data_IF_219572552486
#
_entry.id   IF_219572552486
#
_cell.length_a   1.000
_cell.length_b   1.000
_cell.length_c   1.000
_cell.angle_alpha   90.00
_cell.angle_beta   90.00
_cell.angle_gamma   90.00
#
_symmetry.space_group_name_H-M   'P 1'
#
loop_
_entity.id
_entity.type
_entity.pdbx_description
1 polymer ?
#
# COMPACT_ATOMS: atom_id res chain seq x y z
N UNK A 1 -4.51 -16.83 -21.78
CA UNK A 1 -5.54 -16.11 -20.62
C UNK A 1 -4.80 -15.60 -19.55
N UNK A 2 -4.49 -16.94 -18.83
CA UNK A 2 -3.99 -16.80 -17.75
C UNK A 2 -2.45 -16.52 -17.47
N UNK A 3 -1.65 -16.92 -18.42
CA UNK A 3 -0.16 -16.24 -18.38
C UNK A 3 -0.16 -14.55 -18.61
N UNK A 4 -0.85 -14.36 -19.52
CA UNK A 4 -1.39 -12.84 -19.97
C UNK A 4 -1.85 -12.10 -18.30
N UNK A 5 -2.76 -12.64 -17.43
CA UNK A 5 -2.99 -12.17 -16.20
C UNK A 5 -2.04 -12.04 -15.22
N UNK A 6 -2.16 -13.62 -14.77
CA UNK A 6 -1.45 -14.19 -14.06
C UNK A 6 0.02 -13.69 -13.74
N UNK A 7 0.78 -13.65 -14.98
CA UNK A 7 2.56 -13.87 -15.08
C UNK A 7 3.13 -14.51 -15.54
N UNK A 8 4.51 -14.42 -14.74
CA UNK A 8 5.73 -15.30 -15.33
C UNK A 8 5.95 -15.10 -16.78
N UNK A 9 5.79 -13.18 -17.10
CA UNK A 9 6.48 -13.16 -18.44
C UNK A 9 8.16 -13.03 -18.37
N UNK A 10 9.06 -12.41 -17.31
CA UNK A 10 10.10 -11.77 -17.00
C UNK A 10 10.88 -12.08 -15.89
N UNK A 11 11.87 -12.44 -15.52
CA UNK A 11 12.59 -12.48 -14.17
C UNK A 11 12.71 -10.70 -13.71
N UNK A 12 12.85 -10.00 -14.40
CA UNK A 12 12.42 -8.80 -14.02
C UNK A 12 11.31 -7.85 -13.60
N UNK A 13 10.18 -8.37 -15.09
CA UNK A 13 8.86 -7.72 -15.33
C UNK A 13 7.62 -9.35 -15.33
N UNK A 14 7.69 -9.72 -13.93
CA UNK A 14 6.23 -10.47 -13.70
C UNK A 14 5.18 -10.38 -14.02
N UNK A 15 4.64 -9.55 -14.23
CA UNK A 15 3.44 -9.49 -14.79
C UNK A 15 2.60 -7.87 -14.89
N UNK A 16 1.46 -7.65 -14.85
CA UNK A 16 1.06 -6.23 -14.87
C UNK A 16 1.22 -5.10 -13.61
N UNK A 17 1.43 -5.75 -12.12
CA UNK A 17 1.63 -5.09 -10.76
C UNK A 17 3.08 -4.37 -11.84
N UNK A 18 4.18 -5.32 -11.98
CA UNK A 18 5.25 -4.86 -12.19
C UNK A 18 5.40 -4.05 -13.71
N UNK A 19 4.41 -3.94 -14.11
CA UNK A 19 4.00 -2.29 -15.49
C UNK A 19 3.82 -1.52 -14.75
N UNK A 20 2.64 -1.54 -13.71
CA UNK A 20 2.23 -0.54 -12.65
C UNK A 20 3.50 0.26 -11.97
N UNK A 21 4.52 -0.83 -11.52
CA UNK A 21 5.79 -0.36 -10.70
C UNK A 21 6.81 0.75 -11.64
N UNK A 22 7.02 -0.08 -12.76
CA UNK A 22 7.87 0.76 -13.93
C UNK A 22 7.24 1.98 -14.22
N UNK A 23 6.00 2.25 -14.32
CA UNK A 23 4.90 3.73 -14.94
C UNK A 23 5.03 4.49 -13.76
N UNK A 24 4.84 4.32 -12.55
CA UNK A 24 5.34 4.68 -11.44
C UNK A 24 6.38 5.30 -11.45
N UNK A 25 7.99 4.13 -11.63
CA UNK A 25 8.98 5.05 -11.42
C UNK A 25 9.38 5.16 -12.93
N UNK A 26 8.99 5.41 -14.23
CA UNK A 26 9.16 6.44 -15.35
C UNK A 26 8.41 7.60 -15.19
N UNK A 27 7.66 7.88 -14.48
CA UNK A 27 6.98 8.97 -14.11
C UNK A 27 7.97 9.77 -13.44
N UNK A 28 8.83 9.24 -12.27
CA UNK A 28 9.69 9.96 -11.83
C UNK A 28 10.62 10.46 -12.76
N UNK A 29 11.46 9.75 -13.80
CA UNK A 29 12.14 10.17 -14.64
C UNK A 29 11.70 10.77 -15.68
N UNK A 30 10.09 10.60 -16.06
CA UNK A 30 10.23 12.06 -17.01
C UNK A 30 9.96 13.68 -16.28
N UNK A 31 9.33 13.49 -14.95
CA UNK A 31 9.65 14.47 -14.24
C UNK A 31 11.07 15.51 -13.93
N UNK A 32 11.90 14.27 -13.60
CA UNK A 32 13.16 14.73 -13.33
C UNK A 32 13.73 15.25 -14.70
N UNK A 33 13.59 14.64 -15.85
CA UNK A 33 13.88 15.29 -17.42
C UNK A 33 13.34 16.72 -17.71
N UNK A 34 12.03 16.52 -16.95
CA UNK A 34 11.27 18.19 -17.22
C UNK A 34 12.13 18.89 -16.40
N UNK A 35 12.82 19.14 -15.30
CA UNK A 35 13.06 19.66 -14.39
C UNK A 35 12.58 19.78 -12.99
N UNK A 36 11.14 18.96 -13.13
CA UNK A 36 10.70 18.65 -11.82
C UNK A 36 10.78 18.00 -10.30
N UNK A 37 12.01 18.33 -10.18
CA UNK A 37 12.60 17.48 -9.29
C UNK A 37 12.18 17.12 -7.90
N UNK A 38 11.08 17.87 -7.40
CA UNK A 38 10.16 17.71 -6.28
C UNK A 38 9.41 16.67 -6.90
N UNK A 39 8.41 16.82 -8.16
CA UNK A 39 7.19 15.48 -7.95
C UNK A 39 8.14 14.34 -8.79
N UNK A 40 9.14 14.05 -9.52
CA UNK A 40 10.50 13.22 -9.48
C UNK A 40 10.99 12.40 -8.35
N UNK A 41 11.07 13.34 -7.71
CA UNK A 41 11.40 12.52 -6.23
C UNK A 41 10.23 11.84 -5.08
N UNK A 42 9.41 12.30 -5.27
CA UNK A 42 8.71 12.13 -4.70
C UNK A 42 7.89 10.65 -5.39
N UNK A 43 7.47 10.42 -6.70
CA UNK A 43 7.16 9.53 -7.25
C UNK A 43 8.14 8.60 -7.28
N UNK A 44 9.52 8.58 -7.29
CA UNK A 44 10.90 8.15 -7.15
C UNK A 44 10.41 7.30 -5.98
N UNK A 45 10.21 8.07 -4.97
CA UNK A 45 10.46 7.54 -3.04
C UNK A 45 9.23 6.35 -2.93
N UNK A 46 8.30 6.74 -3.84
CA UNK A 46 6.86 5.70 -3.50
C UNK A 46 7.00 4.58 -4.31
N UNK A 47 7.81 4.67 -5.78
CA UNK A 47 8.42 3.60 -6.56
C UNK A 47 9.68 2.66 -5.87
N UNK A 48 10.06 3.37 -5.21
CA UNK A 48 10.83 2.41 -4.57
C UNK A 48 10.32 1.98 -3.25
N UNK A 49 9.16 2.17 -2.12
CA UNK A 49 8.80 1.66 -1.49
C UNK A 49 7.73 0.28 -2.00
N UNK A 50 7.21 -0.03 -3.37
CA UNK A 50 6.64 -1.12 -3.92
C UNK A 50 7.50 -1.95 -5.33
N UNK A 51 9.05 -1.39 -4.96
CA UNK A 51 10.31 -2.12 -5.48
C UNK A 51 10.75 -3.33 -4.07
N UNK A 52 11.10 -2.18 -2.96
CA UNK A 52 12.02 -2.80 -1.75
C UNK A 52 10.20 -3.90 -1.20
N UNK A 53 8.99 -3.98 -1.33
CA UNK A 53 8.06 -4.36 -0.89
C UNK A 53 8.29 -5.93 -1.82
N UNK A 54 8.98 -6.02 -3.06
CA UNK A 54 9.13 -7.57 -3.55
C UNK A 54 10.31 -8.13 -2.32
N UNK A 55 10.82 -7.80 -1.81
CA UNK A 55 11.38 -8.26 -0.74
C UNK A 55 10.68 -8.94 0.52
N UNK A 56 9.41 -9.19 0.61
CA UNK A 56 8.51 -9.05 1.15
C UNK A 56 8.03 -10.92 0.75
N UNK A 57 7.84 -11.07 -0.53
CA UNK A 57 7.11 -11.78 -1.49
C UNK A 57 6.01 -12.10 -0.61
N UNK A 58 4.73 -10.88 -0.87
CA UNK A 58 3.50 -10.64 -1.08
C UNK A 58 2.69 -11.49 -1.65
N UNK A 59 1.50 -12.13 -1.01
CA UNK A 59 0.33 -12.61 -1.88
C UNK A 59 -0.09 -11.54 -3.47
N UNK A 60 -0.37 -11.55 -3.99
CA UNK A 60 -0.69 -10.98 -5.59
C UNK A 60 -1.90 -9.66 -5.06
N UNK A 61 -2.42 -9.99 -4.47
CA UNK A 61 -3.63 -8.83 -4.15
C UNK A 61 -2.94 -8.30 -3.13
N UNK A 62 -2.09 -8.17 -2.42
CA UNK A 62 -1.30 -7.47 -1.42
C UNK A 62 -0.74 -6.66 -2.15
N UNK A 63 0.46 -7.30 -2.95
CA UNK A 63 1.82 -6.52 -3.98
C UNK A 63 0.67 -5.75 -4.66
N UNK A 64 -0.62 -5.94 -5.13
CA UNK A 64 -1.69 -5.02 -5.91
C UNK A 64 -1.70 -3.83 -5.27
N UNK A 65 -2.42 -3.74 -4.27
CA UNK A 65 -2.75 -3.16 -3.02
C UNK A 65 -2.19 -1.57 -2.75
N UNK A 66 -0.45 -2.80 -2.01
CA UNK A 66 0.45 -1.83 -2.21
C UNK A 66 0.92 -0.83 -3.29
N UNK A 67 0.81 -1.61 -4.53
CA UNK A 67 1.51 -0.85 -5.48
C UNK A 67 0.39 0.02 -6.41
N UNK A 68 -0.89 -0.26 -6.25
CA UNK A 68 -2.10 0.74 -6.66
C UNK A 68 -2.49 1.63 -5.42
N UNK A 69 -1.77 1.85 -4.17
CA UNK A 69 -1.97 2.66 -2.89
C UNK A 69 -0.79 3.58 -3.30
N UNK A 70 0.56 3.06 -3.73
CA UNK A 70 1.74 4.41 -4.24
C UNK A 70 1.31 4.73 -5.01
N UNK A 71 0.78 4.09 -6.59
CA UNK A 71 0.36 4.92 -7.85
C UNK A 71 -0.72 6.05 -7.61
N UNK A 72 -1.76 5.76 -6.81
CA UNK A 72 -2.75 6.74 -6.40
C UNK A 72 -2.33 7.81 -5.75
N UNK A 73 -1.84 7.48 -4.71
CA UNK A 73 -0.83 9.21 -3.91
C UNK A 73 0.15 9.61 -4.95
N UNK A 74 1.26 9.06 -5.58
CA UNK A 74 2.03 9.84 -6.31
C UNK A 74 1.45 10.17 -7.10
N UNK A 75 0.53 9.85 -8.04
CA UNK A 75 0.00 10.50 -9.52
C UNK A 75 -1.17 11.68 -9.19
N UNK A 76 -1.61 11.00 -7.89
CA UNK A 76 -2.74 12.07 -7.19
C UNK A 76 -1.69 13.83 -7.16
N UNK A 77 -1.01 13.83 -7.06
CA UNK A 77 -0.02 14.47 -5.68
C UNK A 77 0.59 15.14 -7.55
N UNK A 78 1.53 14.34 -8.01
CA UNK A 78 2.22 14.77 -9.76
C UNK A 78 1.21 15.61 -10.59
N UNK A 79 -0.13 15.14 -10.72
CA UNK A 79 -1.05 15.42 -11.44
C UNK A 79 -1.89 16.46 -10.86
N UNK A 80 -1.86 16.72 -9.80
CA UNK A 80 -2.67 18.13 -9.01
C UNK A 80 -4.12 17.82 -8.64
N UNK A 81 -4.34 16.43 -8.71
CA UNK A 81 -5.73 15.64 -8.41
C UNK A 81 -5.86 15.84 -6.94
N UNK A 82 -5.57 16.75 -5.81
CA UNK A 82 -5.61 17.09 -4.76
C UNK A 82 -6.42 18.28 -4.94
N UNK A 83 -6.25 19.05 -5.89
CA UNK A 83 -6.63 20.96 -6.45
C UNK A 83 -7.76 20.76 -7.08
N UNK A 84 -7.59 19.86 -8.07
CA UNK A 84 -8.75 19.47 -9.19
C UNK A 84 -9.91 19.01 -9.11
N UNK A 85 -10.01 17.67 -7.84
CA UNK A 85 -11.02 16.71 -7.52
C UNK A 85 -11.32 17.03 -6.09
N UNK A 86 -12.24 17.48 -5.86
CA UNK A 86 -13.36 17.21 -4.87
C UNK A 86 -13.54 15.90 -3.78
N UNK A 87 -12.58 15.99 -2.58
CA UNK A 87 -13.11 14.90 -2.07
C UNK A 87 -11.47 13.87 -2.30
N UNK A 88 -10.74 14.00 -3.05
CA UNK A 88 -9.66 13.30 -3.24
C UNK A 88 -8.71 12.81 -2.52
N UNK A 89 -8.45 14.03 -1.71
CA UNK A 89 -7.97 13.55 -0.39
C UNK A 89 -8.52 12.87 0.76
N UNK A 90 -9.85 13.43 0.76
CA UNK A 90 -10.44 12.08 1.64
C UNK A 90 -10.43 10.48 1.22
N UNK A 91 -10.52 10.87 -0.21
CA UNK A 91 -10.39 8.95 -0.62
C UNK A 91 -8.94 8.58 -0.26
N UNK A 92 -8.19 9.21 -0.28
CA UNK A 92 -6.43 9.07 -0.27
C UNK A 92 -6.40 8.44 1.36
N UNK A 93 -6.80 9.36 1.84
CA UNK A 93 -6.73 9.18 3.57
C UNK A 93 -7.87 7.92 4.17
N UNK A 94 -8.88 7.91 3.27
CA UNK A 94 -9.46 6.10 3.82
C UNK A 94 -8.61 5.34 2.70
N UNK A 95 -8.51 5.32 1.56
CA UNK A 95 -7.94 4.06 0.58
C UNK A 95 -6.12 3.69 1.01
N UNK A 96 -5.18 4.38 1.41
CA UNK A 96 -4.44 4.29 1.77
C UNK A 96 -4.19 3.59 2.77
N UNK A 97 -4.16 3.56 4.25
CA UNK A 97 -4.25 3.18 4.88
C UNK A 97 -5.12 0.99 4.94
N UNK A 98 -6.50 1.61 4.33
CA UNK A 98 -6.95 0.17 3.87
C UNK A 98 -6.25 -0.84 2.90
N UNK A 99 -5.12 -0.11 2.48
CA UNK A 99 -4.48 -1.14 1.26
C UNK A 99 -3.58 -1.02 2.14
N UNK A 100 -2.64 -0.46 2.34
CA UNK A 100 -1.37 -1.00 3.08
C UNK A 100 -0.96 -1.42 4.79
N UNK A 101 -2.14 -1.16 4.89
CA UNK A 101 -1.87 -1.79 7.02
C UNK A 101 -1.68 -3.54 6.32
N UNK A 102 -2.73 -4.14 5.96
CA UNK A 102 -2.21 -5.34 5.80
C UNK A 102 -1.26 -5.86 5.07
N UNK A 103 -0.51 -4.83 3.99
CA UNK A 103 0.71 -5.40 3.92
C UNK A 103 2.02 -5.18 4.50
N UNK A 104 1.63 -4.47 5.91
CA UNK A 104 2.80 -4.22 6.68
C UNK A 104 2.44 -5.55 7.78
N UNK A 105 1.39 -5.76 8.44
CA UNK A 105 1.31 -6.96 8.72
C UNK A 105 1.52 -8.16 8.25
N UNK A 106 1.27 -8.56 6.74
CA UNK A 106 2.25 -9.87 6.53
C UNK A 106 3.99 -9.65 6.36
N UNK A 107 4.37 -8.54 6.17
CA UNK A 107 5.65 -7.90 5.97
C UNK A 107 5.98 -8.51 7.48
N UNK A 108 5.49 -8.03 8.71
CA UNK A 108 5.87 -8.38 9.99
C UNK A 108 5.85 -10.03 10.78
N UNK A 109 5.02 -10.56 9.94
CA UNK A 109 4.49 -11.78 9.75
C UNK A 109 5.47 -12.63 9.26
N UNK A 110 5.96 -12.07 8.61
CA UNK A 110 6.84 -12.63 7.34
C UNK A 110 8.27 -12.50 8.02
N UNK A 111 8.58 -11.75 9.00
CA UNK A 111 9.86 -11.72 10.09
C UNK A 111 9.19 -12.30 11.50
N UNK A 112 8.54 -12.80 11.76
CA UNK A 112 7.88 -13.61 12.86
C UNK A 112 7.67 -12.98 14.31
N UNK A 113 7.14 -11.71 14.05
CA UNK A 113 6.84 -10.55 14.75
C UNK A 113 5.45 -10.97 14.79
N UNK A 114 4.77 -11.03 14.28
CA UNK A 114 3.34 -11.44 14.58
C UNK A 114 3.11 -13.09 14.28
N UNK A 115 1.85 -13.50 14.69
CA UNK A 115 1.75 -14.98 13.56
C UNK A 115 1.30 -14.75 12.14
N UNK A 116 1.68 -15.71 11.43
CA UNK A 116 0.90 -15.65 9.95
C UNK A 116 -0.36 -15.88 9.85
N UNK A 117 -1.04 -14.75 9.29
CA UNK A 117 -2.87 -15.08 9.12
C UNK A 117 -3.21 -17.17 8.40
N UNK A 118 -1.98 -17.71 7.96
CA UNK A 118 -2.26 -19.02 7.48
C UNK A 118 -2.58 -20.19 8.82
N UNK A 119 -1.58 -19.72 10.06
CA UNK A 119 -1.29 -20.47 10.73
C UNK A 119 -2.34 -20.53 11.81
N UNK A 120 -3.06 -19.20 11.91
CA UNK A 120 -4.22 -19.26 12.74
C UNK A 120 -5.38 -19.06 12.70
N UNK A 121 -6.02 -19.90 12.98
CA UNK A 121 -7.42 -20.44 12.36
C UNK A 121 -8.67 -20.44 13.33
N UNK A 122 -8.49 -19.49 14.53
CA UNK A 122 -9.05 -19.12 15.73
C UNK A 122 -9.86 -17.97 16.17
N UNK A 123 -10.82 -17.18 16.68
CA UNK A 123 -11.72 -16.36 16.90
C UNK A 123 -10.88 -15.25 17.31
N UNK A 124 -9.50 -15.69 18.60
CA UNK A 124 -9.16 -14.65 19.22
C UNK A 124 -8.00 -14.16 18.20
N UNK A 125 -7.33 -15.00 17.31
CA UNK A 125 -6.00 -14.73 16.63
C UNK A 125 -6.92 -13.59 15.39
N UNK A 126 -7.86 -14.17 14.64
CA UNK A 126 -8.66 -12.97 14.01
C UNK A 126 -9.01 -11.34 15.24
N UNK A 127 -9.20 -11.62 16.17
CA UNK A 127 -9.43 -10.45 16.82
C UNK A 127 -7.88 -9.95 16.98
N UNK A 128 -6.91 -10.67 17.38
CA UNK A 128 -5.66 -10.39 17.12
C UNK A 128 -4.99 -9.66 15.77
N UNK A 129 -5.13 -10.25 15.22
CA UNK A 129 -5.22 -9.35 13.56
C UNK A 129 -5.59 -8.51 12.91
N UNK A 130 -6.96 -8.41 13.53
CA UNK A 130 -7.41 -7.21 13.69
C UNK A 130 -7.07 -5.89 14.37
N UNK A 131 -7.03 -6.25 15.46
CA UNK A 131 -6.12 -4.91 16.34
C UNK A 131 -5.13 -4.42 15.63
N UNK A 132 -4.26 -5.18 15.18
CA UNK A 132 -3.09 -5.28 15.37
C UNK A 132 -2.99 -4.30 13.77
N UNK A 133 -3.54 -4.91 12.79
CA UNK A 133 -3.85 -4.53 11.35
C UNK A 133 -4.52 -3.22 11.43
N UNK A 134 -4.84 -2.64 12.00
CA UNK A 134 -6.09 -1.26 12.08
C UNK A 134 -5.07 -0.22 13.29
N UNK A 135 -4.67 -0.81 14.00
CA UNK A 135 -3.64 -0.12 15.24
C UNK A 135 -2.42 0.40 13.57
N UNK A 136 -1.78 -0.31 12.98
CA UNK A 136 -0.81 -0.04 11.72
C UNK A 136 -1.22 0.83 10.61
N UNK A 137 -2.69 0.80 10.39
CA UNK A 137 -2.82 1.51 9.12
C UNK A 137 -2.94 2.92 9.92
N UNK A 138 -3.62 3.20 11.66
CA UNK A 138 -4.17 4.69 11.81
C UNK A 138 -2.88 4.93 12.21
N UNK A 139 -1.74 4.23 12.69
CA UNK A 139 0.03 4.95 12.48
C UNK A 139 0.16 5.27 11.25
N UNK A 140 0.10 4.65 9.98
CA UNK A 140 0.35 5.11 9.18
C UNK A 140 -0.43 6.16 9.03
N UNK A 141 -1.40 6.96 8.82
CA UNK A 141 -2.15 7.72 9.22
C UNK A 141 -1.66 9.18 9.61
N UNK A 142 -1.34 8.93 10.99
CA UNK A 142 -0.64 9.85 12.30
C UNK A 142 0.59 10.00 11.95
N UNK A 143 0.95 9.10 11.07
CA UNK A 143 2.77 9.63 10.14
C UNK A 143 2.73 10.58 9.07
N UNK A 144 1.96 10.48 8.61
CA UNK A 144 1.41 10.88 7.31
C UNK A 144 0.91 12.38 7.85
N UNK A 145 0.20 12.51 8.69
CA UNK A 145 -0.20 14.18 8.97
C UNK A 145 0.98 14.83 9.52
N UNK A 146 1.80 14.08 10.50
CA UNK A 146 3.45 14.78 11.25
C UNK A 146 4.23 14.81 10.15
N UNK A 147 3.91 14.54 8.72
CA UNK A 147 5.25 14.14 7.74
C UNK A 147 4.34 15.47 7.07
N UNK A 148 2.98 16.03 6.98
CA UNK A 148 2.93 17.39 6.37
C UNK A 148 2.45 18.35 7.44
N UNK A 149 2.60 18.40 8.51
CA UNK A 149 3.18 19.40 9.37
C UNK A 149 4.16 19.91 9.45
N UNK A 150 4.97 18.92 9.37
CA UNK A 150 6.72 19.08 9.45
C UNK A 150 6.86 19.41 7.73
N UNK A 151 6.69 18.84 6.87
CA UNK A 151 7.32 19.26 5.53
C UNK A 151 6.81 20.80 5.54
N UNK A 152 5.99 21.02 5.90
CA UNK A 152 5.88 23.19 5.37
C UNK A 152 6.53 23.54 6.13
N UNK A 153 7.73 23.09 7.58
CA UNK A 153 8.29 23.83 8.19
C UNK A 153 9.90 23.56 7.09
N UNK A 154 10.04 22.45 7.12
CA UNK A 154 11.07 21.93 6.52
C UNK A 154 11.75 22.39 4.72
N UNK A 155 10.35 21.95 3.81
CA UNK A 155 10.76 21.67 2.45
C UNK A 155 9.59 22.93 1.76
N UNK A 156 9.20 23.81 2.94
CA UNK A 156 8.30 24.83 2.09
C UNK A 156 6.96 24.11 1.39
N UNK A 157 6.53 23.10 1.69
CA UNK A 157 5.20 22.52 1.28
C UNK A 157 3.95 23.29 2.23
N UNK A 158 2.57 23.22 1.73
CA UNK A 158 1.79 23.89 1.90
C UNK A 158 0.83 22.24 2.49
N UNK A 159 0.88 21.29 2.94
CA UNK A 159 0.20 20.34 2.72
C UNK A 159 -0.86 20.22 4.24
N UNK A 160 -0.40 20.68 5.50
CA UNK A 160 -0.93 21.42 6.53
C UNK A 160 -1.72 22.16 6.36
N UNK A 161 -3.48 22.25 5.92
CA UNK A 161 -4.34 22.94 5.60
C UNK A 161 -4.81 23.44 6.94
N UNK A 162 -5.12 22.86 7.66
CA UNK A 162 -6.65 23.06 8.89
C UNK A 162 -6.36 22.19 10.30
N UNK A 163 -6.71 22.41 11.00
CA UNK A 163 -6.95 21.34 12.37
C UNK A 163 -8.45 20.60 11.73
N UNK A 164 -9.25 21.62 11.23
CA UNK A 164 -10.26 20.92 11.41
C UNK A 164 -10.04 19.49 10.02
N UNK A 165 -9.34 19.65 9.09
CA UNK A 165 -8.59 18.66 7.86
C UNK A 165 -7.81 17.68 8.35
N UNK A 166 -6.62 17.76 8.96
CA UNK A 166 -6.36 16.63 9.78
C UNK A 166 -6.92 15.63 10.56
N UNK A 167 -7.73 16.69 11.38
CA UNK A 167 -8.30 15.46 12.31
C UNK A 167 -9.15 14.53 11.63
N UNK A 168 -10.24 15.05 10.46
CA UNK A 168 -11.22 14.66 9.35
C UNK A 168 -9.80 13.32 8.48
N UNK A 169 -8.72 13.96 8.30
CA UNK A 169 -8.09 12.95 7.71
C UNK A 169 -7.56 11.44 8.52
N UNK A 170 -6.73 11.67 9.75
CA UNK A 170 -7.20 10.86 11.12
C UNK A 170 -8.52 10.02 10.95
N UNK A 171 -9.49 10.06 10.69
CA UNK A 171 -10.34 10.00 10.93
C UNK A 171 -11.37 9.09 9.96
N UNK A 172 -10.49 9.41 8.20
CA UNK A 172 -10.75 8.51 7.51
C UNK A 172 -9.78 7.76 7.22
N UNK A 173 -8.58 7.96 7.90
CA UNK A 173 -7.38 6.97 7.95
C UNK A 173 -7.73 5.69 8.90
N UNK A 174 -8.59 5.91 10.48
CA UNK A 174 -9.32 4.90 10.86
C UNK A 174 -10.11 4.40 10.71
N UNK A 175 -11.12 4.82 9.79
CA UNK A 175 -11.81 4.28 9.41
C UNK A 175 -11.19 3.32 7.66
N UNK A 176 -10.11 3.75 7.30
CA UNK A 176 -10.08 3.09 6.26
C UNK A 176 -8.70 1.66 6.62
N UNK A 177 -8.05 1.65 7.84
CA UNK A 177 -7.73 1.04 8.61
C UNK A 177 -8.45 -0.20 9.08
N UNK A 178 -9.43 0.31 9.65
CA UNK A 178 -10.44 -1.06 10.20
C UNK A 178 -11.25 -1.94 8.81
N UNK A 179 -11.25 -0.96 7.88
CA UNK A 179 -11.52 -1.43 6.42
C UNK A 179 -10.59 -2.30 6.34
N UNK A 180 -9.53 -2.28 6.19
CA UNK A 180 -8.34 -3.39 5.72
C UNK A 180 -7.75 -4.13 6.37
N UNK A 181 -7.90 -4.02 7.93
CA UNK A 181 -8.43 -5.14 8.95
C UNK A 181 -9.59 -6.35 8.94
N UNK A 182 -9.99 -5.81 8.74
CA UNK A 182 -11.21 -6.46 8.04
C UNK A 182 -11.17 -7.31 6.82
N UNK A 183 -10.99 -6.83 5.80
CA UNK A 183 -10.40 -7.35 4.98
C UNK A 183 -9.44 -8.49 4.70
N UNK A 184 -8.49 -8.52 6.18
CA UNK A 184 -7.29 -9.19 6.33
C UNK A 184 -7.73 -10.58 6.64
N UNK A 185 -8.67 -10.22 7.97
CA UNK A 185 -9.20 -11.33 8.55
C UNK A 185 -10.23 -12.32 7.82
N UNK A 186 -10.93 -11.54 6.65
CA UNK A 186 -11.96 -12.73 6.18
C UNK A 186 -10.70 -13.15 4.79
N UNK A 187 -9.32 -12.67 4.46
CA UNK A 187 -8.76 -13.18 4.09
C UNK A 187 -8.34 -14.78 4.59
N UNK A 188 -7.71 -14.14 5.65
CA UNK A 188 -6.91 -14.99 6.52
C UNK A 188 -8.53 -15.98 6.82
N UNK A 189 -9.66 -16.32 7.57
CA UNK A 189 -10.74 -17.12 7.41
C UNK A 189 -10.61 -17.79 6.00
N UNK A 190 -11.16 -17.48 4.97
CA UNK A 190 -10.68 -17.93 4.18
C UNK A 190 -9.48 -19.43 3.17
N UNK A 191 -8.85 -19.14 4.38
CA UNK A 191 -7.86 -19.71 4.23
C UNK A 191 -6.70 -19.80 3.34
N UNK A 192 -6.97 -18.31 2.81
CA UNK A 192 -6.04 -17.79 1.58
C UNK A 192 -4.68 -17.61 2.25
N UNK A 193 -4.33 -17.00 2.95
CA UNK A 193 -2.96 -17.43 4.05
C UNK A 193 -2.30 -16.00 3.51
N UNK A 194 -0.53 -16.10 4.26
CA UNK A 194 0.29 -15.49 3.20
C UNK A 194 0.87 -16.39 2.14
N UNK A 195 0.21 -16.69 0.84
CA UNK A 195 1.36 -17.24 0.11
C UNK A 195 2.22 -16.25 -0.55
N UNK A 196 3.47 -17.44 -0.82
CA UNK A 196 5.03 -16.47 -1.03
C UNK A 196 5.11 -16.56 -2.77
N UNK A 197 5.02 -15.57 -3.23
CA UNK A 197 5.09 -15.17 -4.99
C UNK A 197 6.31 -15.18 -5.15
N UNK A 198 6.78 -16.23 -5.39
CA UNK A 198 8.03 -16.65 -5.79
C UNK A 198 8.75 -17.10 -7.58
N UNK A 199 9.61 -15.87 -8.02
CA UNK A 199 9.29 -16.38 -9.36
C UNK A 199 10.09 -17.41 -9.30
N UNK A 200 9.64 -18.32 -10.62
CA UNK A 200 9.55 -19.68 -11.31
C UNK A 200 9.40 -20.77 -10.47
N UNK A 201 8.88 -20.69 -9.62
CA UNK A 201 8.25 -21.40 -8.73
C UNK A 201 6.56 -21.36 -8.64
N UNK A 202 5.99 -21.64 -9.67
CA UNK A 202 4.47 -21.34 -9.27
C UNK A 202 4.02 -22.44 -8.75
N UNK A 203 4.02 -21.87 -7.53
CA UNK A 203 2.56 -21.97 -5.94
C UNK A 203 1.78 -21.42 -6.22
N UNK A 204 0.82 -21.76 -7.41
CA UNK A 204 -0.56 -21.38 -7.42
C UNK A 204 -1.31 -21.56 -6.53
N UNK A 205 -1.98 -21.07 -6.10
CA UNK A 205 -3.00 -20.53 -4.98
C UNK A 205 -3.79 -22.02 -4.90
N UNK A 206 -3.05 -23.00 -4.95
CA UNK A 206 -3.96 -24.40 -4.16
C UNK A 206 -4.88 -24.19 -3.60
N UNK A 207 -5.62 -23.29 -3.10
CA UNK A 207 -6.49 -24.01 -2.57
C UNK A 207 -7.75 -25.12 -3.91
N UNK A 208 -6.90 -25.94 -2.77
CA UNK A 208 -8.03 -27.16 -2.50
C UNK A 208 -9.63 -26.75 -2.23
N UNK A 209 -10.26 -26.55 -3.14
CA UNK A 209 -11.90 -26.03 -3.02
C UNK A 209 -12.34 -27.53 -2.30
#
# INVERSE_FOLDING_TARGET
MRRLVLGDWTPLVRDGIDVLRLVILGGAVVYAVNGRLGAAAFLGALGLVTVVARLVNLPRVYDLSLTVAMALQGFGETLGFYDDFLHFDDLVHFTLPMLTAPVIYIALARLDVVPDPRDETHLQHYVGIFIVTAALGISVGALWEIYEWRSDAWLGTTLSESNDDTNGDLVRDTLGALAGAGLLVAWARFGWGSVRRIPGVNTYEDVSA
#
